data_IF_956334398658
#
_entry.id   IF_956334398658
#
_cell.length_a   1.000
_cell.length_b   1.000
_cell.length_c   1.000
_cell.angle_alpha   90.00
_cell.angle_beta   90.00
_cell.angle_gamma   90.00
#
_symmetry.space_group_name_H-M   'P 1'
#
loop_
_entity.id
_entity.type
_entity.pdbx_description
1 polymer ?
#
# COMPACT_ATOMS: atom_id res chain seq x y z
N UNK A 1 69.31 -1.81 16.76
CA UNK A 1 69.28 -1.50 15.64
C UNK A 1 68.53 -3.16 14.58
N UNK A 2 68.27 -2.80 13.72
CA UNK A 2 67.59 -4.11 12.56
C UNK A 2 66.03 -4.97 12.91
N UNK A 3 65.03 -4.19 12.70
CA UNK A 3 63.70 -4.90 11.43
C UNK A 3 63.19 -5.81 11.96
N UNK A 4 61.88 -5.23 11.74
CA UNK A 4 60.84 -5.65 10.75
C UNK A 4 60.44 -6.95 10.98
N UNK A 5 58.77 -7.21 11.36
CA UNK A 5 57.79 -7.59 10.38
C UNK A 5 56.11 -7.77 10.62
N UNK A 6 55.63 -6.65 10.61
CA UNK A 6 54.21 -6.98 9.93
C UNK A 6 53.49 -7.91 9.91
N UNK A 7 52.37 -7.53 10.83
CA UNK A 7 51.00 -7.62 10.55
C UNK A 7 49.27 -6.87 10.83
N UNK A 8 49.20 -6.38 8.82
CA UNK A 8 47.87 -5.80 8.63
C UNK A 8 46.69 -6.60 8.73
N UNK A 9 45.69 -6.23 9.50
CA UNK A 9 44.16 -5.86 8.68
C UNK A 9 42.89 -5.12 9.37
N UNK A 10 42.80 -4.47 8.80
CA UNK A 10 41.04 -4.02 9.39
C UNK A 10 40.67 -4.23 7.97
N UNK A 11 40.09 -5.31 8.66
CA UNK A 11 38.95 -5.78 7.29
C UNK A 11 37.58 -5.33 7.92
N UNK A 12 36.49 -5.07 7.10
CA UNK A 12 35.35 -4.94 6.44
C UNK A 12 34.72 -3.83 7.68
N UNK A 13 34.68 -2.32 7.18
CA UNK A 13 33.90 -1.64 6.91
C UNK A 13 34.56 -1.02 5.68
N UNK A 14 32.82 -0.64 5.53
CA UNK A 14 33.01 -0.14 3.76
C UNK A 14 33.30 -1.07 2.52
N UNK A 15 32.47 -1.64 2.14
CA UNK A 15 31.91 -2.17 0.70
C UNK A 15 30.45 -2.79 0.50
N UNK A 16 29.86 -1.58 1.25
CA UNK A 16 28.04 -2.23 1.39
C UNK A 16 27.50 -0.72 0.03
N UNK A 17 28.32 0.04 -0.37
CA UNK A 17 28.06 1.35 -1.70
C UNK A 17 28.13 0.32 -2.84
N UNK A 18 27.57 -0.32 -3.37
CA UNK A 18 27.26 -0.40 -4.86
C UNK A 18 26.04 -1.61 -5.33
N UNK A 19 25.37 -2.43 -4.25
CA UNK A 19 24.25 -3.19 -4.45
C UNK A 19 22.87 -2.65 -3.46
N UNK A 20 21.78 -2.24 -4.45
CA UNK A 20 20.52 -1.29 -3.88
C UNK A 20 19.93 -2.52 -3.64
N UNK A 21 19.10 -2.29 -2.32
CA UNK A 21 18.35 -2.84 -1.71
C UNK A 21 17.16 -3.62 -2.27
N UNK A 22 16.87 -5.06 -2.08
CA UNK A 22 15.45 -4.91 -2.79
C UNK A 22 14.46 -5.17 -1.36
N UNK A 23 13.23 -5.01 -1.38
CA UNK A 23 12.12 -4.91 -0.45
C UNK A 23 10.92 -5.44 -0.63
N UNK A 24 10.35 -6.38 0.10
CA UNK A 24 8.86 -6.26 0.11
C UNK A 24 7.93 -5.21 0.44
N UNK A 25 7.28 -4.66 -0.01
CA UNK A 25 6.02 -3.33 0.55
C UNK A 25 4.43 -3.99 0.84
N UNK A 26 4.37 -3.89 2.50
CA UNK A 26 2.98 -4.90 1.96
C UNK A 26 2.02 -3.26 2.32
N UNK A 27 0.47 -3.42 1.25
CA UNK A 27 -0.30 -1.94 0.93
C UNK A 27 -1.40 -2.41 1.63
N UNK A 28 -1.82 -1.78 2.70
CA UNK A 28 -3.35 -2.44 3.45
C UNK A 28 -4.35 -1.80 2.53
N UNK A 29 -5.74 -2.46 2.84
CA UNK A 29 -7.08 -1.69 2.13
C UNK A 29 -7.49 -1.00 3.16
N UNK A 30 -8.72 -0.77 2.56
CA UNK A 30 -9.60 0.24 3.27
C UNK A 30 -10.01 -0.48 4.47
N UNK A 31 -9.96 0.32 5.75
CA UNK A 31 -10.34 0.20 7.11
C UNK A 31 -8.93 -0.94 7.37
N UNK A 32 -8.28 -1.28 7.12
CA UNK A 32 -7.00 -1.73 7.38
C UNK A 32 -5.79 -0.88 7.98
N UNK A 33 -4.63 -1.16 8.10
CA UNK A 33 -3.65 -0.75 8.49
C UNK A 33 -2.22 -1.34 8.34
N UNK A 34 -0.83 -1.38 9.08
CA UNK A 34 -0.04 -1.95 9.23
C UNK A 34 0.15 -2.94 10.30
N UNK A 35 -0.82 -2.91 11.15
CA UNK A 35 -1.52 -3.75 12.41
C UNK A 35 -2.14 -5.24 11.20
N UNK A 36 -2.42 -4.95 10.64
CA UNK A 36 -3.22 -6.35 9.74
C UNK A 36 -2.08 -6.89 9.14
N UNK A 37 -1.14 -6.88 9.23
CA UNK A 37 0.23 -7.71 8.39
C UNK A 37 0.82 -8.32 9.81
N UNK A 38 0.30 -8.30 10.56
CA UNK A 38 0.85 -9.45 12.15
C UNK A 38 1.68 -10.14 12.38
N UNK A 39 0.66 -11.01 11.72
CA UNK A 39 0.78 -12.31 11.16
C UNK A 39 1.30 -13.17 10.46
N UNK A 40 2.08 -12.12 9.15
CA UNK A 40 2.86 -12.42 8.02
C UNK A 40 3.90 -11.24 8.00
N UNK A 41 4.02 -10.45 8.23
CA UNK A 41 4.91 -9.23 7.68
C UNK A 41 6.58 -9.97 8.35
N UNK A 42 6.31 -10.17 10.05
CA UNK A 42 7.78 -10.81 10.26
C UNK A 42 8.17 -12.28 10.18
N UNK A 43 7.07 -13.21 9.84
CA UNK A 43 7.67 -14.55 9.27
C UNK A 43 8.24 -14.28 8.13
N UNK A 44 7.67 -13.64 6.98
CA UNK A 44 7.98 -13.34 5.25
C UNK A 44 9.16 -12.76 5.54
N UNK A 45 9.46 -11.68 6.02
CA UNK A 45 11.08 -11.27 6.42
C UNK A 45 11.89 -12.34 6.35
N UNK A 46 11.76 -13.13 8.19
CA UNK A 46 12.70 -13.98 7.96
C UNK A 46 13.32 -15.37 7.12
N UNK A 47 11.59 -15.54 6.14
CA UNK A 47 12.00 -16.88 5.17
C UNK A 47 12.27 -16.10 3.52
N UNK A 48 11.99 -15.01 3.53
CA UNK A 48 12.91 -14.79 2.39
C UNK A 48 14.07 -14.20 1.92
N UNK A 49 14.45 -13.64 3.52
CA UNK A 49 15.98 -12.88 3.79
C UNK A 49 16.16 -11.42 3.29
N UNK A 50 14.90 -11.04 3.39
CA UNK A 50 15.36 -9.25 2.88
C UNK A 50 14.43 -8.20 3.40
N UNK A 51 14.49 -7.24 3.36
CA UNK A 51 13.16 -6.36 3.93
C UNK A 51 12.14 -6.24 4.15
N UNK A 52 11.19 -6.34 4.74
CA UNK A 52 9.51 -6.42 4.16
C UNK A 52 9.13 -5.20 5.47
N UNK A 53 8.43 -4.02 4.80
CA UNK A 53 8.13 -2.66 5.17
C UNK A 53 6.56 -2.81 4.74
N UNK A 54 5.74 -2.05 5.42
CA UNK A 54 4.67 -1.42 5.44
C UNK A 54 4.35 0.11 6.12
N UNK A 55 3.26 0.88 5.82
CA UNK A 55 3.00 1.70 6.67
C UNK A 55 1.83 2.22 6.33
N UNK A 56 1.19 2.91 7.16
CA UNK A 56 0.02 3.44 7.27
C UNK A 56 -0.52 4.68 6.06
N UNK A 57 -1.32 4.14 5.63
CA UNK A 57 -2.01 5.25 4.53
C UNK A 57 -2.42 7.10 4.87
N UNK A 58 -2.48 7.79 4.61
CA UNK A 58 -3.51 8.96 5.15
C UNK A 58 -4.63 8.37 5.66
N UNK A 59 -5.46 8.60 6.41
CA UNK A 59 -6.70 8.21 7.03
C UNK A 59 -6.49 7.21 8.04
N UNK A 60 -5.50 6.37 7.92
CA UNK A 60 -5.48 4.98 8.65
C UNK A 60 -4.01 5.04 10.04
N UNK A 61 -4.09 4.70 10.61
CA UNK A 61 -3.34 3.84 12.18
C UNK A 61 -2.79 5.30 12.20
N UNK A 62 -1.41 5.51 12.69
CA UNK A 62 -0.46 6.51 13.14
C UNK A 62 -0.55 7.16 12.10
N UNK A 63 -0.37 7.10 10.96
CA UNK A 63 -0.46 8.39 9.91
C UNK A 63 -1.12 9.67 10.26
N UNK A 64 -0.76 10.67 9.74
CA UNK A 64 -0.77 11.94 10.22
C UNK A 64 -2.24 12.48 8.89
N UNK A 65 -3.38 13.21 9.48
CA UNK A 65 -4.50 13.17 9.09
C UNK A 65 -4.51 14.53 9.22
N UNK A 66 -3.84 15.10 7.80
CA UNK A 66 -4.20 16.71 6.90
C UNK A 66 -5.71 17.15 6.96
N UNK A 67 -5.84 18.19 7.19
CA UNK A 67 -7.72 18.97 7.01
C UNK A 67 -7.30 19.59 5.76
N UNK A 68 -8.55 19.51 4.95
CA UNK A 68 -8.56 20.12 4.09
C UNK A 68 -7.79 21.60 3.76
N UNK A 69 -7.71 22.65 4.55
CA UNK A 69 -6.99 23.66 4.68
C UNK A 69 -5.98 23.68 4.42
N UNK A 70 -5.21 22.38 5.11
CA UNK A 70 -3.72 21.98 5.33
C UNK A 70 -3.05 22.24 3.64
N UNK A 71 -3.50 21.32 3.12
CA UNK A 71 -3.07 21.37 1.97
C UNK A 71 -3.32 22.69 0.78
N UNK A 72 -4.84 22.58 1.05
CA UNK A 72 -5.60 24.56 0.46
C UNK A 72 -4.47 25.36 0.45
N UNK A 73 -4.08 25.67 1.79
CA UNK A 73 -3.19 26.96 2.15
C UNK A 73 -1.93 27.10 1.40
N UNK A 74 -1.18 25.35 1.83
CA UNK A 74 0.20 25.84 1.24
C UNK A 74 0.15 25.25 -0.24
N UNK A 75 -0.89 24.84 -1.25
CA UNK A 75 -1.09 24.40 -2.30
C UNK A 75 -0.12 22.94 -2.52
N UNK A 76 -0.86 22.22 -1.64
CA UNK A 76 -0.19 20.67 -1.98
C UNK A 76 -1.49 20.42 -1.99
N UNK A 77 -0.66 18.73 -2.94
CA UNK A 77 -1.71 17.97 -3.67
C UNK A 77 -2.47 17.44 -2.31
N UNK A 78 -4.03 16.98 -3.06
CA UNK A 78 -4.94 16.26 -1.49
C UNK A 78 -4.27 14.93 -1.54
N UNK A 79 -3.98 14.34 -0.42
CA UNK A 79 -3.63 13.11 0.10
C UNK A 79 -4.01 12.06 0.09
N UNK A 80 -5.57 12.40 0.43
CA UNK A 80 -6.53 11.32 -0.20
C UNK A 80 -6.52 10.53 -1.59
N UNK A 81 -6.10 11.74 -2.68
CA UNK A 81 -6.26 11.14 -4.07
C UNK A 81 -5.51 9.99 -4.20
N UNK A 82 -6.34 9.19 -4.80
CA UNK A 82 -5.25 7.61 -5.82
C UNK A 82 -3.74 8.19 -6.04
N UNK A 83 -3.63 9.12 -7.37
CA UNK A 83 -2.24 9.31 -7.66
C UNK A 83 -1.48 9.79 -6.86
N UNK A 84 -2.34 10.76 -5.64
CA UNK A 84 -1.41 11.30 -4.48
C UNK A 84 -0.68 10.20 -3.64
N UNK A 85 -1.43 8.80 -3.56
CA UNK A 85 -1.14 7.65 -2.46
C UNK A 85 0.07 6.88 -3.14
N UNK A 86 -0.07 7.37 -4.98
CA UNK A 86 0.92 6.66 -5.60
C UNK A 86 2.21 6.77 -5.12
N UNK A 87 2.64 8.27 -5.24
CA UNK A 87 3.31 8.81 -5.49
C UNK A 87 3.78 8.76 -3.94
N UNK A 88 2.88 8.66 -2.48
CA UNK A 88 3.79 8.55 -1.55
C UNK A 88 4.11 6.97 -1.22
N UNK A 89 3.32 6.17 -2.12
CA UNK A 89 4.02 4.48 -1.89
C UNK A 89 5.50 4.67 -2.30
N UNK A 90 5.35 5.44 -3.50
CA UNK A 90 6.87 5.71 -4.32
C UNK A 90 7.79 6.21 -3.70
N UNK A 91 7.58 6.83 -2.83
CA UNK A 91 8.46 7.98 -2.18
C UNK A 91 8.73 7.07 -0.93
N UNK A 92 7.82 6.17 -0.20
CA UNK A 92 8.54 5.43 1.22
C UNK A 92 9.22 4.24 0.66
N UNK A 93 9.12 3.95 -0.65
CA UNK A 93 10.05 2.63 -1.06
C UNK A 93 11.41 3.72 -0.79
N UNK A 94 11.50 4.42 -1.81
CA UNK A 94 12.51 5.55 -1.60
C UNK A 94 13.49 5.97 -0.71
N UNK A 95 12.55 6.01 0.41
CA UNK A 95 12.97 6.44 1.44
C UNK A 95 13.29 5.51 2.56
N UNK A 96 12.84 3.74 2.35
CA UNK A 96 13.45 2.97 3.15
C UNK A 96 14.83 2.46 2.06
N UNK A 97 15.33 3.31 1.42
CA UNK A 97 16.25 2.54 0.73
C UNK A 97 16.25 1.78 -0.92
N UNK A 98 14.91 1.43 -1.04
CA UNK A 98 15.43 0.00 -1.75
C UNK A 98 15.05 0.61 -3.18
N UNK A 99 15.75 -0.22 -3.96
CA UNK A 99 16.04 0.07 -5.50
C UNK A 99 15.24 -0.67 -6.35
N UNK A 100 14.68 -1.88 -5.57
CA UNK A 100 13.79 -2.41 -6.18
C UNK A 100 13.02 -3.39 -5.47
N UNK A 101 11.47 -3.32 -5.58
CA UNK A 101 10.67 -3.82 -4.34
C UNK A 101 9.64 -4.80 -5.23
N UNK A 102 9.21 -5.44 -4.37
CA UNK A 102 7.82 -6.77 -4.68
C UNK A 102 6.69 -6.07 -3.92
N UNK A 103 5.40 -6.00 -4.42
CA UNK A 103 3.99 -4.99 -3.81
C UNK A 103 3.18 -6.18 -3.63
N UNK A 104 2.83 -6.00 -1.91
CA UNK A 104 1.39 -6.70 -1.78
C UNK A 104 0.71 -6.06 -0.90
N UNK A 105 -0.32 -5.91 -2.28
CA UNK A 105 -1.24 -5.05 -2.02
C UNK A 105 -2.37 -6.28 -1.79
N UNK A 106 -3.46 -5.22 -0.47
CA UNK A 106 -4.84 -6.08 -0.34
C UNK A 106 -5.91 -4.79 -0.78
N UNK A 107 -7.10 -5.71 -1.24
CA UNK A 107 -8.31 -4.95 -1.53
C UNK A 107 -8.11 -3.80 -2.46
N UNK A 108 -8.32 -2.27 -2.00
CA UNK A 108 -7.84 -1.58 -3.22
C UNK A 108 -6.26 -1.25 -2.66
N UNK A 109 -5.58 -1.41 -1.93
CA UNK A 109 -4.24 -1.32 -1.93
C UNK A 109 -3.51 -2.19 -2.77
N UNK A 110 -4.31 -2.80 -3.83
CA UNK A 110 -3.84 -3.60 -4.65
C UNK A 110 -4.04 -2.64 -5.89
N UNK A 111 -5.12 -2.04 -6.17
CA UNK A 111 -5.16 -1.17 -6.93
C UNK A 111 -4.22 -0.15 -6.74
N UNK A 112 -3.84 0.78 -5.79
CA UNK A 112 -2.79 1.30 -5.42
C UNK A 112 -1.41 0.76 -5.75
N UNK A 113 -0.96 -0.56 -5.64
CA UNK A 113 0.16 -1.44 -5.96
C UNK A 113 0.29 -1.12 -7.37
N UNK A 114 -0.77 -1.90 -8.17
CA UNK A 114 -0.62 -1.72 -9.80
C UNK A 114 -0.53 -0.36 -10.43
N UNK A 115 -1.22 0.63 -9.59
CA UNK A 115 -0.67 1.87 -10.72
C UNK A 115 0.46 2.41 -10.08
N UNK A 116 1.03 1.82 -9.29
CA UNK A 116 2.75 2.65 -8.84
C UNK A 116 3.49 1.74 -10.03
N UNK A 117 3.04 0.41 -9.99
CA UNK A 117 4.01 -0.26 -11.40
C UNK A 117 3.46 0.39 -12.76
N UNK A 118 2.52 1.11 -13.05
CA UNK A 118 2.10 1.71 -14.42
C UNK A 118 2.82 3.07 -14.28
N UNK A 119 2.91 3.34 -13.26
CA UNK A 119 3.81 5.05 -13.08
C UNK A 119 5.29 4.80 -13.32
N UNK A 120 6.03 3.78 -12.57
CA UNK A 120 7.58 3.55 -12.89
C UNK A 120 7.35 2.88 -14.30
N UNK A 121 6.50 2.36 -14.55
CA UNK A 121 6.96 1.34 -16.17
C UNK A 121 6.61 2.52 -17.56
N UNK A 122 5.71 3.40 -17.00
CA UNK A 122 5.78 5.05 -18.11
C UNK A 122 6.79 6.19 -18.03
N UNK A 123 7.29 6.14 -17.04
CA UNK A 123 8.24 6.83 -17.06
C UNK A 123 9.81 6.53 -17.24
N UNK A 124 10.12 5.37 -17.93
CA UNK A 124 11.64 4.97 -18.63
C UNK A 124 12.50 5.89 -19.02
N UNK A 125 11.69 6.61 -20.04
CA UNK A 125 11.56 7.40 -21.37
C UNK A 125 11.38 9.13 -21.12
N UNK A 126 11.06 9.67 -19.91
CA UNK A 126 10.23 10.99 -19.86
C UNK A 126 10.82 11.71 -18.82
N UNK A 127 12.10 12.10 -19.15
CA UNK A 127 13.20 12.77 -18.70
C UNK A 127 14.15 13.93 -19.91
N UNK A 128 13.48 14.28 -20.27
CA UNK A 128 14.22 15.68 -21.44
C UNK A 128 12.78 16.75 -21.72
N UNK A 129 12.68 17.26 -20.52
CA UNK A 129 12.18 18.62 -20.58
C UNK A 129 12.31 19.17 -19.47
N UNK A 130 13.26 20.09 -19.63
CA UNK A 130 13.13 21.20 -18.25
C UNK A 130 11.91 21.93 -18.17
N UNK A 131 11.12 21.81 -16.84
CA UNK A 131 10.25 22.87 -16.44
C UNK A 131 10.80 23.30 -15.76
N UNK A 132 10.97 25.20 -16.52
CA UNK A 132 11.67 26.13 -16.42
C UNK A 132 11.56 26.43 -14.89
N UNK A 133 13.34 26.93 -14.40
CA UNK A 133 13.27 28.18 -13.55
C UNK A 133 12.37 29.28 -13.02
N UNK A 134 11.96 29.23 -12.05
CA UNK A 134 11.64 30.81 -11.82
C UNK A 134 11.99 30.87 -10.24
N UNK A 135 13.35 31.76 -10.60
CA UNK A 135 13.98 32.38 -9.07
C UNK A 135 13.10 33.76 -8.74
N UNK A 136 12.84 33.45 -7.35
CA UNK A 136 12.59 34.78 -6.62
C UNK A 136 13.99 35.02 -5.55
N UNK A 137 14.22 35.66 -5.30
CA UNK A 137 15.31 35.88 -4.54
C UNK A 137 15.29 36.74 -2.84
N UNK A 138 15.92 35.95 -1.95
CA UNK A 138 15.97 36.35 -0.65
C UNK A 138 15.42 37.02 0.28
N UNK A 139 15.22 36.17 1.37
CA UNK A 139 15.12 36.54 2.70
C UNK A 139 15.72 35.74 3.96
N UNK A 140 16.96 35.64 4.31
CA UNK A 140 17.44 34.57 4.97
C UNK A 140 16.41 34.66 6.45
N UNK A 141 15.77 34.11 6.78
CA UNK A 141 15.08 33.27 7.67
C UNK A 141 14.87 31.72 7.53
N UNK A 142 15.84 30.98 8.74
CA UNK A 142 15.67 29.66 8.94
C UNK A 142 14.25 29.49 9.99
N UNK A 143 13.08 28.89 8.88
CA UNK A 143 12.30 28.72 10.44
C UNK A 143 12.21 26.80 9.76
N UNK A 144 11.88 25.89 11.07
CA UNK A 144 12.17 24.71 10.85
C UNK A 144 10.44 24.65 11.48
N UNK A 145 9.36 24.25 10.53
CA UNK A 145 8.51 23.22 10.79
C UNK A 145 8.07 22.17 9.28
N UNK A 146 7.02 21.49 10.17
CA UNK A 146 6.67 20.36 8.40
C UNK A 146 7.78 19.18 7.82
N UNK A 147 8.90 18.92 8.24
CA UNK A 147 8.82 17.68 7.46
C UNK A 147 8.35 16.74 7.85
N UNK A 148 7.52 16.57 6.24
CA UNK A 148 6.92 14.89 5.20
C UNK A 148 6.82 15.66 3.77
N UNK A 149 7.36 16.46 3.39
CA UNK A 149 7.22 16.77 1.87
C UNK A 149 8.46 17.21 1.51
N UNK A 150 9.77 16.42 1.48
CA UNK A 150 10.66 16.43 0.98
C UNK A 150 10.90 15.33 -0.35
N UNK A 151 10.38 15.52 -1.22
CA UNK A 151 10.68 15.09 -2.09
C UNK A 151 11.94 15.22 -2.68
N UNK A 152 12.39 13.17 -2.37
CA UNK A 152 13.81 13.62 -3.22
C UNK A 152 13.85 13.63 -4.44
N UNK A 153 14.95 14.60 -5.15
CA UNK A 153 15.63 14.85 -6.43
C UNK A 153 15.03 12.83 -6.72
N UNK A 154 14.22 13.15 -7.64
CA UNK A 154 14.22 12.23 -8.39
C UNK A 154 15.29 11.00 -9.35
N UNK A 155 16.48 10.67 -8.41
CA UNK A 155 17.66 10.42 -8.72
C UNK A 155 17.78 8.73 -9.05
N UNK A 156 17.36 8.06 -8.65
CA UNK A 156 16.68 6.67 -8.68
C UNK A 156 15.55 6.26 -8.73
N UNK A 157 14.85 5.70 -10.05
CA UNK A 157 13.69 5.40 -9.96
C UNK A 157 13.45 3.87 -8.89
N UNK A 158 12.76 3.34 -8.36
CA UNK A 158 12.29 2.40 -7.94
C UNK A 158 11.81 1.52 -8.61
N UNK A 159 12.47 0.06 -8.95
CA UNK A 159 12.13 -0.90 -10.42
C UNK A 159 10.96 -1.32 -9.45
N UNK A 160 9.81 -2.05 -10.11
CA UNK A 160 9.20 -3.33 -9.75
C UNK A 160 9.18 -4.27 -9.72
N UNK A 161 9.21 -5.25 -9.51
CA UNK A 161 9.98 -6.87 -10.12
C UNK A 161 8.58 -7.58 -9.52
N UNK A 162 7.67 -7.43 -9.21
CA UNK A 162 6.49 -8.02 -9.01
C UNK A 162 5.06 -7.37 -8.22
N UNK A 163 4.05 -8.26 -8.51
CA UNK A 163 2.69 -8.04 -7.66
C UNK A 163 2.18 -8.92 -7.12
N UNK A 164 1.85 -8.75 -5.42
CA UNK A 164 0.69 -10.28 -5.19
C UNK A 164 -0.30 -9.46 -4.82
N UNK A 165 -1.40 -9.60 -5.24
CA UNK A 165 -2.53 -8.85 -5.01
C UNK A 165 -3.77 -10.16 -3.93
N UNK A 166 -3.83 -9.50 -3.00
CA UNK A 166 -4.70 -10.20 -2.13
C UNK A 166 -6.26 -9.56 -2.22
N UNK A 167 -7.43 -10.59 -2.53
CA UNK A 167 -8.99 -10.33 -2.61
C UNK A 167 -9.01 -9.07 -3.23
N UNK A 168 -8.29 -8.80 -4.43
CA UNK A 168 -8.55 -7.22 -5.25
C UNK A 168 -9.82 -7.20 -6.23
N UNK A 169 -10.14 -6.62 -6.23
CA UNK A 169 -11.32 -6.49 -7.32
C UNK A 169 -10.91 -4.92 -8.46
N UNK A 170 -11.27 -4.74 -9.71
CA UNK A 170 -11.08 -3.80 -10.79
C UNK A 170 -12.51 -3.34 -10.89
N UNK A 171 -13.95 -3.62 -9.95
CA UNK A 171 -14.90 -3.16 -10.00
C UNK A 171 -15.57 -2.71 -9.00
N UNK A 172 -14.89 -3.29 -8.33
CA UNK A 172 -15.65 -3.26 -6.50
C UNK A 172 -15.36 -1.97 -6.16
N UNK A 173 -16.48 -1.01 -5.91
CA UNK A 173 -16.13 0.34 -4.87
C UNK A 173 -16.64 -0.44 -3.29
N UNK A 174 -15.59 -0.09 -2.27
CA UNK A 174 -15.79 -0.38 -0.80
C UNK A 174 -16.64 0.38 -0.06
N UNK A 175 -17.43 1.62 -1.16
CA UNK A 175 -18.52 2.76 -0.80
C UNK A 175 -19.38 2.46 -1.61
N UNK A 176 -20.40 2.10 -1.24
CA UNK A 176 -21.95 1.87 -2.25
C UNK A 176 -22.11 3.32 -2.76
N UNK A 177 -22.32 3.27 -4.09
CA UNK A 177 -22.52 5.31 -4.88
C UNK A 177 -23.23 5.57 -3.90
N UNK A 178 -24.65 5.52 -3.76
CA UNK A 178 -25.35 5.82 -3.13
C UNK A 178 -24.99 6.76 -2.04
N UNK A 179 -24.07 5.92 -1.32
CA UNK A 179 -23.89 6.47 0.31
C UNK A 179 -22.84 7.51 -0.26
N UNK A 180 -21.94 6.89 -1.43
CA UNK A 180 -20.98 8.61 -1.80
C UNK A 180 -21.43 9.34 -2.26
N UNK A 181 -22.75 9.53 -2.54
CA UNK A 181 -23.66 10.89 -3.35
C UNK A 181 -23.74 11.56 -2.01
N UNK A 182 -24.35 10.95 -1.11
CA UNK A 182 -24.81 11.72 -0.03
C UNK A 182 -23.54 12.25 0.66
N UNK A 183 -21.80 11.71 0.99
CA UNK A 183 -20.94 12.28 1.42
C UNK A 183 -20.51 13.92 0.72
N UNK A 184 -20.94 13.92 -0.52
CA UNK A 184 -20.61 15.12 -1.04
C UNK A 184 -22.05 16.37 -0.25
N UNK A 185 -22.33 16.31 0.52
CA UNK A 185 -23.49 17.36 0.86
C UNK A 185 -22.75 17.21 2.46
N UNK A 186 -23.03 18.73 2.77
CA UNK A 186 -22.88 18.97 4.20
C UNK A 186 -23.62 18.32 5.37
N UNK A 187 -24.60 18.26 4.85
CA UNK A 187 -25.68 17.01 5.67
C UNK A 187 -25.02 15.81 5.95
N UNK A 188 -24.56 15.35 4.63
CA UNK A 188 -24.08 14.02 4.77
C UNK A 188 -22.79 13.64 5.52
N UNK A 189 -21.91 14.59 5.83
CA UNK A 189 -20.82 14.82 6.31
C UNK A 189 -21.16 14.64 7.98
N UNK A 190 -22.53 15.14 8.39
CA UNK A 190 -22.41 15.26 9.89
C UNK A 190 -23.57 14.78 10.51
N UNK A 191 -24.38 14.34 9.54
CA UNK A 191 -25.38 13.20 9.96
C UNK A 191 -25.58 11.99 9.19
N UNK A 192 -24.45 11.85 8.22
CA UNK A 192 -24.39 10.17 8.02
C UNK A 192 -22.95 9.70 8.34
N UNK A 193 -22.10 10.25 8.24
CA UNK A 193 -20.73 9.48 8.25
C UNK A 193 -20.51 9.75 9.51
N UNK A 194 -20.55 10.39 10.96
CA UNK A 194 -20.12 10.02 12.20
C UNK A 194 -21.31 9.44 12.78
N UNK A 195 -22.42 9.31 12.26
CA UNK A 195 -23.39 8.01 12.93
C UNK A 195 -23.39 6.56 12.63
N UNK A 196 -23.02 6.52 11.46
CA UNK A 196 -22.68 5.28 10.68
C UNK A 196 -21.93 4.74 11.50
N UNK A 197 -20.83 4.93 11.49
CA UNK A 197 -19.24 5.14 11.51
C UNK A 197 -19.42 4.37 13.26
N UNK A 198 -20.24 4.77 14.39
CA UNK A 198 -20.51 4.86 15.36
C UNK A 198 -21.11 3.93 15.68
N UNK A 199 -22.15 3.28 15.06
CA UNK A 199 -23.39 2.04 14.81
C UNK A 199 -23.05 0.36 14.09
N UNK A 200 -23.77 -0.48 14.83
CA UNK A 200 -24.10 -1.76 14.30
C UNK A 200 -23.37 -1.95 12.83
N UNK A 201 -23.79 -1.14 12.23
CA UNK A 201 -23.32 -1.29 11.09
C UNK A 201 -21.88 -2.02 10.30
N UNK A 202 -20.79 -1.06 11.06
CA UNK A 202 -19.76 -1.57 10.98
C UNK A 202 -19.50 -2.61 11.94
N UNK A 203 -19.56 -3.20 13.00
CA UNK A 203 -19.79 -4.34 13.29
C UNK A 203 -20.11 -5.93 12.35
N UNK A 204 -20.95 -5.29 11.79
CA UNK A 204 -21.79 -6.45 10.62
C UNK A 204 -20.78 -6.57 9.40
N UNK A 205 -20.76 -5.57 8.94
CA UNK A 205 -19.47 -5.57 8.02
C UNK A 205 -18.23 -6.13 8.09
N UNK A 206 -17.64 -5.67 9.20
CA UNK A 206 -16.46 -6.69 10.01
C UNK A 206 -16.94 -8.50 9.72
N UNK A 207 -18.01 -8.82 10.76
CA UNK A 207 -18.35 -10.13 10.73
C UNK A 207 -18.24 -10.61 9.00
N UNK A 208 -18.81 -10.19 8.07
CA UNK A 208 -18.88 -10.41 6.48
C UNK A 208 -17.41 -10.31 6.13
N UNK A 209 -16.28 -9.95 6.32
CA UNK A 209 -14.95 -9.97 6.14
C UNK A 209 -14.54 -11.56 6.21
N UNK A 210 -14.92 -11.88 7.61
CA UNK A 210 -14.17 -12.73 8.03
C UNK A 210 -15.17 -14.39 7.49
N UNK A 211 -14.71 -15.35 7.18
CA UNK A 211 -14.90 -16.79 6.79
C UNK A 211 -15.70 -17.18 8.50
N UNK A 212 -14.93 -17.10 9.14
CA UNK A 212 -14.88 -17.62 10.29
C UNK A 212 -15.25 -16.61 11.74
N UNK A 213 -16.37 -16.08 11.80
CA UNK A 213 -16.40 -15.24 12.36
C UNK A 213 -16.30 -15.21 14.13
N UNK A 214 -15.99 -16.49 14.40
CA UNK A 214 -15.46 -16.79 15.75
C UNK A 214 -13.85 -16.40 16.25
N UNK A 215 -13.36 -15.97 15.02
CA UNK A 215 -12.12 -15.60 15.01
C UNK A 215 -12.37 -14.16 15.09
N UNK A 216 -13.01 -13.30 15.03
CA UNK A 216 -13.59 -11.97 15.18
C UNK A 216 -13.30 -12.00 17.06
N UNK A 217 -12.42 -12.11 17.89
CA UNK A 217 -12.43 -11.99 19.21
C UNK A 217 -12.63 -10.62 19.74
N UNK A 218 -13.01 -9.79 21.01
CA UNK A 218 -13.40 -9.13 21.43
C UNK A 218 -12.13 -8.01 21.26
N UNK A 219 -10.91 -8.58 21.85
CA UNK A 219 -9.25 -7.94 21.21
C UNK A 219 -9.21 -7.76 20.09
N UNK A 220 -9.16 -8.46 19.08
CA UNK A 220 -9.64 -8.34 17.39
C UNK A 220 -10.37 -7.29 17.26
N UNK A 221 -11.78 -7.20 17.60
CA UNK A 221 -12.89 -6.47 17.13
C UNK A 221 -12.42 -5.13 17.58
N UNK A 222 -11.90 -4.95 18.59
CA UNK A 222 -11.12 -3.85 19.92
C UNK A 222 -10.34 -3.03 19.06
N UNK A 223 -9.41 -3.91 18.62
CA UNK A 223 -8.44 -3.14 17.45
C UNK A 223 -8.56 -2.83 16.35
N UNK A 224 -9.95 -3.56 15.39
CA UNK A 224 -10.31 -2.77 13.99
C UNK A 224 -11.69 -1.60 14.82
N UNK A 225 -11.81 -1.52 16.42
CA UNK A 225 -13.06 -0.91 16.26
C UNK A 225 -12.99 0.74 16.81
N UNK A 226 -14.24 1.57 15.83
CA UNK A 226 -13.89 2.79 16.38
C UNK A 226 -15.07 2.87 17.61
N UNK A 227 -13.78 2.37 18.65
CA UNK A 227 -14.80 3.16 20.03
C UNK A 227 -13.32 4.13 20.37
N UNK A 228 -13.98 4.98 21.55
CA UNK A 228 -13.28 5.63 22.16
C UNK A 228 -11.99 5.83 22.94
N UNK A 229 -11.98 4.16 23.37
CA UNK A 229 -10.85 4.07 24.57
C UNK A 229 -9.76 2.94 23.96
N UNK A 230 -9.69 2.75 22.62
CA UNK A 230 -8.57 1.89 22.07
C UNK A 230 -7.79 1.71 21.01
N UNK A 231 -6.91 2.45 20.97
CA UNK A 231 -5.95 2.69 19.68
C UNK A 231 -6.92 2.24 18.34
N UNK A 232 -7.56 3.32 17.69
CA UNK A 232 -8.47 3.21 17.11
C UNK A 232 -7.96 4.44 15.52
N UNK A 233 -7.97 3.83 14.63
CA UNK A 233 -7.66 5.03 13.65
C UNK A 233 -8.89 6.09 13.96
N UNK A 234 -9.93 6.03 14.29
CA UNK A 234 -10.65 7.11 14.87
C UNK A 234 -11.03 8.07 16.09
N UNK A 235 -9.77 7.52 16.66
CA UNK A 235 -9.18 8.54 18.01
C UNK A 235 -8.50 9.20 17.80
N UNK A 236 -7.50 9.24 16.55
CA UNK A 236 -6.38 10.32 16.34
C UNK A 236 -7.44 11.96 15.49
N UNK A 237 -7.12 12.84 15.79
CA UNK A 237 -7.42 14.32 15.28
C UNK A 237 -7.30 14.16 13.57
N UNK A 238 -8.67 14.82 13.32
CA UNK A 238 -8.93 14.69 12.03
C UNK A 238 -9.18 13.58 11.40
N UNK A 239 -9.57 12.16 11.93
CA UNK A 239 -10.25 11.12 11.27
C UNK A 239 -11.96 10.93 10.50
N UNK A 240 -12.56 12.06 11.07
CA UNK A 240 -14.25 12.12 10.62
C UNK A 240 -13.41 12.55 9.38
N UNK A 241 -12.70 13.31 9.22
CA UNK A 241 -12.51 14.12 7.80
C UNK A 241 -11.50 13.39 7.06
N UNK A 242 -11.00 13.05 7.43
CA UNK A 242 -10.12 12.03 6.29
C UNK A 242 -10.80 11.04 6.19
N UNK A 243 -11.97 10.02 7.02
CA UNK A 243 -12.51 8.82 6.52
C UNK A 243 -13.37 9.56 5.53
N UNK A 244 -14.50 11.10 5.77
CA UNK A 244 -15.33 11.68 4.80
C UNK A 244 -14.60 11.75 3.05
N UNK A 245 -13.07 12.31 3.65
CA UNK A 245 -12.41 12.47 2.42
C UNK A 245 -12.26 11.36 1.27
N UNK A 246 -11.77 10.01 2.34
CA UNK A 246 -11.29 8.88 1.44
C UNK A 246 -12.94 8.31 0.99
N UNK A 247 -13.69 8.26 1.79
CA UNK A 247 -15.40 7.74 0.91
C UNK A 247 -15.69 8.63 -0.22
N UNK A 248 -15.75 9.81 -0.04
CA UNK A 248 -15.69 10.64 -1.54
C UNK A 248 -14.88 9.91 -2.74
N UNK A 249 -13.80 9.74 -2.33
CA UNK A 249 -13.12 9.65 -3.52
C UNK A 249 -12.83 8.22 -3.69
N UNK A 250 -13.64 7.38 -3.24
CA UNK A 250 -13.75 5.49 -3.35
C UNK A 250 -13.59 4.87 -4.07
N UNK A 251 -14.50 5.77 -5.74
CA UNK A 251 -14.50 5.59 -6.99
C UNK A 251 -13.20 5.71 -7.49
N UNK A 252 -12.53 6.16 -6.99
CA UNK A 252 -11.06 6.36 -7.52
C UNK A 252 -10.50 4.83 -8.08
N UNK A 253 -10.76 4.00 -6.88
CA UNK A 253 -10.04 2.69 -7.14
C UNK A 253 -10.81 1.87 -7.89
N UNK A 254 -12.13 2.32 -8.41
CA UNK A 254 -12.66 1.33 -9.60
C UNK A 254 -12.19 1.72 -10.80
N UNK A 255 -12.01 0.86 -11.61
CA UNK A 255 -11.10 1.23 -13.02
C UNK A 255 -12.14 1.07 -14.08
N UNK A 256 -12.42 2.16 -14.53
CA UNK A 256 -13.17 1.65 -15.86
C UNK A 256 -12.36 0.53 -16.84
N UNK A 257 -13.50 0.27 -17.92
CA UNK A 257 -12.90 -1.23 -18.68
C UNK A 257 -11.44 -0.68 -19.08
N UNK A 258 -11.83 0.78 -19.79
CA UNK A 258 -10.71 1.60 -20.18
C UNK A 258 -9.18 1.89 -19.54
N UNK A 259 -9.45 2.08 -18.49
CA UNK A 259 -8.29 2.65 -17.39
C UNK A 259 -7.25 1.16 -17.06
N UNK A 260 -8.54 0.39 -16.52
CA UNK A 260 -8.04 -1.24 -16.60
C UNK A 260 -7.18 -1.63 -17.65
N UNK A 261 -7.37 -1.83 -19.24
CA UNK A 261 -6.83 -1.66 -20.17
C UNK A 261 -5.39 -1.23 -20.47
N UNK A 262 -5.46 0.70 -19.96
CA UNK A 262 -4.57 1.02 -19.61
C UNK A 262 -3.54 0.49 -18.96
N UNK A 263 -3.96 -0.25 -17.88
CA UNK A 263 -3.15 -0.05 -16.55
C UNK A 263 -2.23 -1.29 -17.20
N UNK A 264 -3.33 -2.43 -17.36
CA UNK A 264 -2.52 -3.91 -17.66
C UNK A 264 -2.16 -3.72 -18.84
N UNK A 265 -1.65 -2.93 -19.73
CA UNK A 265 -0.90 -3.02 -21.02
C UNK A 265 0.27 -2.18 -20.35
N UNK A 266 0.06 -1.64 -19.82
CA UNK A 266 1.45 -0.73 -19.03
C UNK A 266 2.49 -1.69 -18.18
N UNK A 267 1.45 -2.86 -17.57
CA UNK A 267 2.20 -3.80 -16.65
C UNK A 267 2.30 -5.09 -17.61
N UNK A 268 2.16 -5.32 -18.71
CA UNK A 268 2.00 -6.72 -19.68
C UNK A 268 2.88 -7.53 -18.82
N UNK A 269 4.50 -7.23 -18.49
CA UNK A 269 5.54 -8.34 -18.39
C UNK A 269 5.88 -8.65 -17.05
N UNK A 270 5.41 -7.74 -16.05
CA UNK A 270 4.85 -8.15 -15.06
C UNK A 270 4.54 -8.96 -13.97
N UNK A 271 5.18 -10.04 -13.25
CA UNK A 271 4.62 -11.02 -12.69
C UNK A 271 3.56 -10.81 -12.00
N UNK A 272 2.30 -11.67 -11.67
CA UNK A 272 1.46 -10.75 -10.90
C UNK A 272 1.05 -12.22 -10.29
N UNK A 273 0.82 -12.53 -8.95
CA UNK A 273 0.39 -13.39 -8.16
C UNK A 273 -1.18 -12.93 -7.35
N UNK A 274 -2.10 -13.45 -7.84
CA UNK A 274 -3.14 -13.35 -7.31
C UNK A 274 -4.17 -14.17 -6.10
N UNK A 275 -4.69 -13.99 -4.90
CA UNK A 275 -5.07 -14.91 -4.02
C UNK A 275 -6.10 -14.13 -3.79
N UNK A 276 -6.89 -15.27 -3.24
CA UNK A 276 -8.27 -15.21 -2.74
C UNK A 276 -8.83 -16.24 -1.72
N UNK A 277 -9.74 -15.56 -0.49
CA UNK A 277 -10.41 -16.28 -0.12
C UNK A 277 -11.70 -16.96 -0.84
N UNK A 278 -11.92 -18.13 -0.95
CA UNK A 278 -12.84 -19.03 -1.82
C UNK A 278 -14.34 -18.39 -1.13
N UNK A 279 -14.24 -18.38 0.24
CA UNK A 279 -15.19 -17.86 0.81
C UNK A 279 -15.52 -16.28 0.76
N UNK A 280 -14.93 -15.51 0.03
CA UNK A 280 -14.88 -14.44 0.75
C UNK A 280 -16.07 -13.28 -0.50
N UNK A 281 -16.91 -12.92 1.70
CA UNK A 281 -18.15 -12.46 1.08
C UNK A 281 -18.42 -10.95 0.27
N UNK A 282 -17.15 -10.58 -0.06
CA UNK A 282 -16.92 -8.89 -0.08
C UNK A 282 -16.22 -9.06 -1.59
N UNK A 283 -15.49 -9.25 -1.90
CA UNK A 283 -14.83 -9.75 -3.35
C UNK A 283 -15.12 -11.45 -3.47
N UNK A 284 -16.31 -11.78 -4.14
CA UNK A 284 -16.36 -13.51 -4.64
C UNK A 284 -14.89 -13.81 -5.46
N UNK A 285 -14.85 -14.76 -5.51
CA UNK A 285 -13.62 -15.73 -5.87
C UNK A 285 -14.33 -15.35 -7.60
N UNK A 286 -14.98 -15.21 -8.12
CA UNK A 286 -14.89 -15.29 -9.74
C UNK A 286 -14.83 -13.60 -9.66
N UNK A 287 -14.64 -12.90 -9.40
CA UNK A 287 -14.13 -11.58 -9.36
C UNK A 287 -12.20 -11.66 -9.65
N UNK A 288 -11.99 -12.25 -8.96
CA UNK A 288 -10.18 -12.33 -8.76
C UNK A 288 -10.28 -13.65 -9.72
N UNK A 289 -10.76 -14.18 -9.96
CA UNK A 289 -10.21 -15.41 -11.47
C UNK A 289 -10.41 -14.15 -12.79
N UNK A 290 -11.60 -13.37 -12.83
CA UNK A 290 -11.68 -12.66 -13.61
C UNK A 290 -10.12 -11.76 -13.88
N UNK A 291 -10.05 -10.93 -12.93
CA UNK A 291 -8.66 -10.56 -12.86
C UNK A 291 -7.63 -11.18 -13.05
N UNK A 292 -7.44 -12.13 -12.91
CA UNK A 292 -5.97 -13.06 -12.59
C UNK A 292 -6.10 -13.41 -14.43
N UNK A 293 -7.34 -13.56 -15.27
CA UNK A 293 -7.22 -14.46 -16.60
C UNK A 293 -7.28 -12.80 -17.46
N UNK A 294 -6.95 -11.34 -16.78
CA UNK A 294 -6.34 -10.04 -17.54
C UNK A 294 -4.81 -10.09 -17.94
N UNK A 295 -4.22 -10.71 -16.81
CA UNK A 295 -3.09 -10.59 -17.11
C UNK A 295 -1.94 -11.76 -17.24
N UNK A 296 -1.13 -11.34 -18.43
CA UNK A 296 -0.68 -12.55 -19.46
C UNK A 296 0.02 -13.52 -18.24
N UNK A 297 0.98 -12.55 -16.99
CA UNK A 297 1.79 -13.45 -16.62
C UNK A 297 1.64 -13.46 -15.56
N UNK A 298 0.05 -14.17 -14.77
CA UNK A 298 -0.10 -14.71 -13.56
C UNK A 298 -0.38 -15.94 -12.98
N UNK A 299 -0.26 -15.80 -11.94
CA UNK A 299 -0.88 -17.26 -11.09
C UNK A 299 -2.49 -16.52 -9.92
N UNK A 300 -3.21 -18.09 -9.65
CA UNK A 300 -4.26 -17.66 -9.30
C UNK A 300 -4.07 -18.29 -8.08
N UNK A 301 -4.57 -18.28 -6.64
CA UNK A 301 -4.37 -19.05 -5.55
C UNK A 301 -5.61 -18.87 -4.81
N UNK A 302 -6.85 -19.91 -4.74
CA UNK A 302 -7.89 -19.82 -3.89
C UNK A 302 -7.56 -20.68 -2.74
N UNK A 303 -7.93 -20.20 -1.59
CA UNK A 303 -7.85 -20.41 -0.02
C UNK A 303 -8.75 -20.87 0.33
N UNK A 304 -9.09 -22.18 0.16
CA UNK A 304 -10.26 -22.58 1.29
C UNK A 304 -10.92 -22.25 2.79
N UNK A 305 -11.99 -22.08 3.11
CA UNK A 305 -12.26 -21.81 4.86
C UNK A 305 -11.72 -20.37 4.78
N UNK A 306 -11.69 -19.30 3.66
CA UNK A 306 -11.22 -18.29 3.77
C UNK A 306 -11.96 -17.09 3.40
N UNK A 307 -11.86 -15.83 4.39
CA UNK A 307 -12.77 -14.77 3.91
C UNK A 307 -11.94 -14.39 3.34
N UNK A 308 -12.56 -12.32 3.14
CA UNK A 308 -11.77 -11.41 2.90
C UNK A 308 -10.09 -11.02 3.16
N UNK A 309 -10.26 -11.50 4.81
CA UNK A 309 -8.79 -11.15 5.02
C UNK A 309 -7.74 -12.44 5.15
N UNK A 310 -7.15 -13.16 4.34
CA UNK A 310 -6.34 -14.54 4.35
C UNK A 310 -5.10 -13.61 5.23
N UNK A 311 -4.80 -12.56 4.89
CA UNK A 311 -3.42 -12.52 5.92
C UNK A 311 -3.47 -12.67 7.52
N UNK A 312 -4.88 -12.25 7.73
CA UNK A 312 -5.68 -12.28 9.00
C UNK A 312 -6.18 -13.83 9.24
N UNK A 313 -6.70 -14.87 8.46
CA UNK A 313 -7.80 -15.55 8.77
C UNK A 313 -6.85 -16.73 8.75
N UNK A 314 -5.97 -17.00 7.83
CA UNK A 314 -5.53 -18.02 6.81
C UNK A 314 -3.51 -17.66 6.77
N UNK A 315 -3.12 -16.89 7.84
CA UNK A 315 -1.56 -16.34 7.55
C UNK A 315 -0.84 -17.66 7.07
N UNK A 316 -1.25 -18.63 7.40
CA UNK A 316 -0.03 -20.24 6.93
C UNK A 316 -0.20 -20.40 5.50
N UNK A 317 -1.23 -20.57 5.06
CA UNK A 317 -2.21 -20.44 3.43
C UNK A 317 -1.53 -19.64 2.96
N UNK A 318 -1.77 -18.84 3.51
CA UNK A 318 -1.22 -17.15 2.93
C UNK A 318 0.23 -17.51 2.70
N UNK A 319 1.02 -17.54 3.13
CA UNK A 319 2.62 -17.56 3.79
C UNK A 319 3.20 -18.58 2.23
N UNK A 320 2.23 -19.76 2.73
CA UNK A 320 2.61 -21.26 1.53
C UNK A 320 1.90 -20.87 -0.02
N UNK A 321 1.22 -20.19 0.03
CA UNK A 321 0.74 -19.38 -1.53
C UNK A 321 1.74 -18.23 -2.00
N UNK A 322 2.28 -17.48 -1.20
CA UNK A 322 3.33 -16.15 -1.36
C UNK A 322 4.61 -16.27 -1.43
N UNK A 323 5.29 -17.33 -0.54
CA UNK A 323 6.93 -17.31 -0.46
C UNK A 323 7.45 -18.23 -1.93
N UNK A 324 6.73 -18.92 -2.92
CA UNK A 324 7.65 -19.66 -3.79
C UNK A 324 7.61 -18.48 -5.10
N UNK A 325 6.35 -17.95 -5.10
CA UNK A 325 6.52 -16.81 -6.39
C UNK A 325 7.32 -15.64 -5.68
N UNK A 326 7.25 -15.17 -4.33
CA UNK A 326 8.87 -14.41 -4.51
C UNK A 326 9.85 -14.76 -4.53
N UNK A 327 10.34 -16.06 -3.94
CA UNK A 327 11.70 -16.24 -3.84
C UNK A 327 11.94 -16.63 -5.50
N UNK A 328 11.13 -16.86 -6.64
CA UNK A 328 11.06 -16.91 -7.71
C UNK A 328 11.65 -15.32 -8.64
N UNK A 329 11.00 -14.57 -7.80
CA UNK A 329 11.81 -13.33 -8.39
C UNK A 329 12.88 -12.83 -7.54
N UNK A 330 13.27 -13.28 -6.49
CA UNK A 330 14.22 -12.92 -5.93
C UNK A 330 15.63 -13.52 -6.73
N UNK A 331 15.38 -14.81 -7.09
CA UNK A 331 16.92 -15.43 -7.53
C UNK A 331 16.73 -14.90 -8.81
N UNK A 332 15.57 -14.54 -9.72
CA UNK A 332 15.76 -14.03 -11.11
C UNK A 332 16.93 -12.70 -11.01
N UNK A 333 16.17 -12.16 -10.16
CA UNK A 333 17.25 -11.01 -9.95
C UNK A 333 18.75 -10.95 -9.57
N UNK A 334 19.25 -12.10 -8.54
CA UNK A 334 20.38 -12.67 -8.63
C UNK A 334 21.20 -12.90 -9.92
N UNK A 335 20.43 -13.38 -10.73
CA UNK A 335 21.22 -13.98 -12.18
C UNK A 335 21.60 -12.70 -13.15
N UNK A 336 20.45 -11.73 -13.27
CA UNK A 336 20.67 -10.16 -14.34
C UNK A 336 21.78 -9.70 -13.25
N UNK A 337 22.48 -10.02 -12.28
CA UNK A 337 23.47 -8.83 -11.49
C UNK A 337 24.71 -9.65 -11.49
N UNK A 338 24.87 -10.79 -12.37
CA UNK A 338 26.45 -11.35 -12.75
C UNK A 338 26.59 -11.58 -14.24
#
# INVERSE_FOLDING_TARGET
MDEVSTLSSPAAEHDLEANGQIGIVLVHGFGGGVFSWRHVMGVLARQVGCTVASFDRPSWGLTSRPHQKDWEVNQLPNPYKLENQVDLLLSFCAEMGFSSVILVGHDDGGILALKAAQRVHASPNSVNSPMGDNIVPNSGIKVYPTSWISFPSLGSMVEIKGGVLLSVSFTREVVPGFARILLYTSLGKKHIVRPLLQTEITQVINRRVWYDATKVTAEVSSLYKVLPISIAPLCVEGWDEALHEIGKLSSETVLSPQNAATLLQAIKDLPVLVIAGAEDALVPLKSAQVMASRFVNSKLVAISRCGHLPHEECPKALLAAILPFINNLLTKSQVHNQ
#
